data_IF_491018301148
#
_entry.id   IF_491018301148
#
_cell.length_a   1.000
_cell.length_b   1.000
_cell.length_c   1.000
_cell.angle_alpha   90.00
_cell.angle_beta   90.00
_cell.angle_gamma   90.00
#
_symmetry.space_group_name_H-M   'P 1'
#
loop_
_entity.id
_entity.type
_entity.pdbx_description
1 polymer ?
#
# COMPACT_ATOMS: atom_id res chain seq x y z
N UNK A 1 -4.20 20.27 55.20
CA UNK A 1 -4.33 19.03 54.49
C UNK A 1 -4.96 20.16 52.90
N UNK A 2 -4.12 20.56 51.83
CA UNK A 2 -4.68 21.08 50.52
C UNK A 2 -4.23 20.15 49.77
N UNK A 3 -5.43 19.67 48.90
CA UNK A 3 -4.77 19.07 47.97
C UNK A 3 -3.76 19.43 47.04
N UNK A 4 -2.52 18.40 46.93
CA UNK A 4 -1.59 18.45 45.93
C UNK A 4 -2.79 17.63 44.55
N UNK A 5 -3.38 19.26 43.69
CA UNK A 5 -3.78 19.07 42.46
C UNK A 5 -2.63 19.34 41.40
N UNK A 6 -2.03 18.04 41.61
CA UNK A 6 -0.62 17.46 41.01
C UNK A 6 -0.80 18.21 39.50
N UNK A 7 -0.59 19.26 39.51
CA UNK A 7 -0.56 19.50 37.95
C UNK A 7 0.71 18.81 36.89
N UNK A 8 0.06 17.66 36.68
CA UNK A 8 0.92 16.62 35.69
C UNK A 8 1.19 17.45 34.27
N UNK A 9 2.51 17.28 34.15
CA UNK A 9 3.41 18.15 32.60
C UNK A 9 2.68 17.20 31.95
N UNK A 10 1.83 18.10 31.05
CA UNK A 10 1.43 17.25 29.74
C UNK A 10 2.60 16.42 28.98
N UNK A 11 1.73 14.80 29.05
CA UNK A 11 2.74 14.05 27.70
C UNK A 11 2.76 14.58 26.49
N UNK A 12 2.32 15.31 25.94
CA UNK A 12 1.77 15.39 24.45
C UNK A 12 3.24 16.25 24.00
N UNK A 13 3.62 16.94 25.07
CA UNK A 13 4.98 17.94 24.42
C UNK A 13 6.15 17.39 23.91
N UNK A 14 6.05 15.96 23.65
CA UNK A 14 6.90 15.11 22.89
C UNK A 14 7.05 15.70 21.39
N UNK A 15 7.80 16.95 20.84
CA UNK A 15 8.71 17.15 19.80
C UNK A 15 10.00 16.39 20.19
N UNK A 16 10.48 15.78 19.09
CA UNK A 16 11.39 14.84 19.03
C UNK A 16 12.50 16.00 19.70
N UNK A 17 13.89 15.84 20.38
CA UNK A 17 14.76 16.79 20.82
C UNK A 17 16.05 16.88 19.58
N UNK A 18 15.46 17.70 18.85
CA UNK A 18 16.24 17.58 17.54
C UNK A 18 15.69 19.24 17.44
N UNK A 19 16.93 20.19 16.57
CA UNK A 19 16.78 21.47 16.78
C UNK A 19 15.90 21.47 15.25
N UNK A 20 14.98 22.75 15.57
CA UNK A 20 14.08 23.44 14.44
C UNK A 20 13.95 24.72 14.51
N UNK A 21 14.39 24.82 13.14
CA UNK A 21 15.06 26.34 12.43
C UNK A 21 14.31 27.47 12.60
N UNK A 22 13.23 27.58 12.90
CA UNK A 22 11.98 28.38 13.33
C UNK A 22 12.61 28.73 14.65
N UNK A 23 12.56 27.94 15.36
CA UNK A 23 12.39 28.05 17.10
C UNK A 23 13.94 28.58 17.29
N UNK A 24 15.29 28.55 16.54
CA UNK A 24 16.47 28.39 16.78
C UNK A 24 16.80 30.01 16.63
N UNK A 25 15.57 30.83 15.63
CA UNK A 25 15.55 31.61 14.91
C UNK A 25 14.85 32.79 16.10
N UNK A 26 13.71 32.28 16.89
CA UNK A 26 13.28 32.98 17.75
C UNK A 26 14.22 33.08 19.22
N UNK A 27 14.84 31.95 19.72
CA UNK A 27 15.71 31.83 20.31
C UNK A 27 16.71 33.08 20.56
N UNK A 28 17.50 33.36 19.28
CA UNK A 28 18.34 34.25 18.61
C UNK A 28 17.80 34.96 18.75
N UNK A 29 16.54 35.63 18.54
CA UNK A 29 16.12 36.65 18.21
C UNK A 29 16.10 37.27 19.91
N UNK A 30 15.18 36.36 20.68
CA UNK A 30 15.20 37.04 22.33
C UNK A 30 16.63 37.11 22.81
N UNK A 31 17.77 36.71 22.24
CA UNK A 31 19.04 36.87 22.56
C UNK A 31 19.91 38.28 22.58
N UNK A 32 19.41 38.77 21.04
CA UNK A 32 19.80 39.72 20.16
C UNK A 32 19.13 40.78 21.13
N UNK A 33 17.91 40.83 21.41
CA UNK A 33 17.09 42.10 21.69
C UNK A 33 17.45 41.95 23.36
N UNK A 34 17.92 41.29 24.10
CA UNK A 34 17.83 41.28 25.36
C UNK A 34 19.61 41.49 25.74
N UNK A 35 20.39 40.96 24.65
CA UNK A 35 22.00 40.77 25.05
C UNK A 35 22.52 40.01 25.85
N UNK A 36 21.62 38.84 25.74
CA UNK A 36 22.18 37.96 26.72
C UNK A 36 22.76 36.29 26.12
N UNK A 37 23.99 35.97 26.75
CA UNK A 37 24.25 35.36 25.92
C UNK A 37 23.49 33.49 25.68
N UNK A 38 22.79 32.95 26.07
CA UNK A 38 21.93 31.98 26.27
C UNK A 38 20.82 32.50 25.92
N UNK A 39 19.90 31.74 25.33
CA UNK A 39 18.46 31.83 25.46
C UNK A 39 17.57 30.87 24.70
N UNK A 40 16.76 30.22 25.14
CA UNK A 40 16.13 28.74 24.98
C UNK A 40 14.66 28.56 24.71
N UNK A 41 14.14 28.00 23.71
CA UNK A 41 12.73 27.15 24.00
C UNK A 41 12.39 25.76 24.63
N UNK A 42 11.91 25.68 25.65
CA UNK A 42 11.78 24.39 26.37
C UNK A 42 10.32 23.90 25.97
N UNK A 43 9.92 23.11 25.55
CA UNK A 43 9.04 21.87 25.86
C UNK A 43 9.53 20.75 27.00
N UNK A 44 8.53 20.74 28.28
CA UNK A 44 8.77 20.23 29.59
C UNK A 44 7.60 18.83 29.19
N UNK A 45 8.11 17.71 29.92
CA UNK A 45 7.27 16.76 30.02
C UNK A 45 7.49 15.95 30.81
N UNK A 46 6.92 14.57 31.55
CA UNK A 46 7.09 13.51 32.68
C UNK A 46 8.76 13.19 32.57
N UNK A 47 9.07 12.92 31.07
CA UNK A 47 10.69 12.23 30.58
C UNK A 47 11.81 13.75 30.91
N UNK A 48 11.66 14.45 30.83
CA UNK A 48 12.57 15.89 31.07
C UNK A 48 12.13 16.87 30.28
N UNK A 49 12.87 17.59 29.89
CA UNK A 49 12.85 18.76 29.05
C UNK A 49 13.47 18.73 27.49
N UNK A 50 13.10 19.35 26.64
CA UNK A 50 13.50 19.18 25.44
C UNK A 50 13.64 20.51 24.64
N UNK A 51 14.74 21.10 23.37
CA UNK A 51 15.13 22.45 23.00
C UNK A 51 15.03 22.48 21.70
N UNK A 52 13.45 22.22 21.35
CA UNK A 52 13.73 22.88 19.91
C UNK A 52 14.26 24.00 19.59
N UNK A 53 14.01 24.55 19.90
CA UNK A 53 15.33 26.02 19.76
C UNK A 53 16.15 26.14 20.92
N UNK A 54 17.21 26.89 20.30
CA UNK A 54 18.33 27.15 21.28
C UNK A 54 19.39 27.85 20.84
N UNK A 55 19.93 29.41 21.79
CA UNK A 55 20.91 29.81 21.26
C UNK A 55 21.89 29.85 22.43
N UNK A 56 23.45 29.70 21.36
CA UNK A 56 23.97 29.94 22.78
C UNK A 56 24.70 28.82 23.71
N UNK A 57 23.83 27.22 23.19
CA UNK A 57 24.02 26.01 24.17
C UNK A 57 25.12 25.60 23.58
N UNK A 58 26.14 25.04 25.04
CA UNK A 58 27.23 24.19 24.39
C UNK A 58 27.12 23.09 23.88
N UNK A 59 27.88 22.62 22.80
CA UNK A 59 27.88 21.87 21.87
C UNK A 59 27.72 20.73 22.77
N UNK A 60 27.96 19.67 23.70
CA UNK A 60 27.59 18.61 24.63
C UNK A 60 26.03 18.70 24.56
N UNK A 61 25.55 19.81 24.68
CA UNK A 61 24.17 20.30 24.72
C UNK A 61 23.35 20.37 23.97
N UNK A 62 23.70 21.06 22.98
CA UNK A 62 23.34 21.38 21.30
C UNK A 62 23.20 20.31 20.65
N UNK A 63 24.23 19.23 20.82
CA UNK A 63 23.57 17.84 19.71
C UNK A 63 22.94 16.98 20.47
N UNK A 64 22.36 17.07 21.64
CA UNK A 64 21.15 16.39 22.57
C UNK A 64 19.91 16.76 22.69
N UNK A 65 19.87 18.16 22.32
CA UNK A 65 18.74 19.29 22.41
C UNK A 65 18.17 18.77 23.97
N UNK A 66 17.93 17.76 24.61
CA UNK A 66 17.60 17.92 26.09
C UNK A 66 18.35 17.92 27.02
N UNK A 67 17.46 18.10 28.22
CA UNK A 67 18.35 17.85 29.56
C UNK A 67 17.52 17.29 30.42
N UNK A 68 17.61 16.96 31.83
CA UNK A 68 16.64 16.74 32.98
C UNK A 68 16.10 17.54 33.25
N UNK A 69 15.13 17.83 33.72
CA UNK A 69 14.20 18.54 34.31
C UNK A 69 13.64 18.98 35.81
N UNK A 70 14.81 17.95 36.69
CA UNK A 70 14.53 17.83 38.14
C UNK A 70 15.27 19.50 38.22
N UNK A 71 14.61 20.05 39.05
CA UNK A 71 15.54 21.48 39.56
C UNK A 71 16.10 22.69 38.33
N UNK A 72 15.00 22.48 37.46
CA UNK A 72 15.24 23.42 36.68
C UNK A 72 14.43 24.73 37.05
N UNK A 73 14.48 26.02 36.61
CA UNK A 73 13.61 26.74 36.93
C UNK A 73 12.65 26.73 35.71
N UNK A 74 12.51 26.25 34.47
CA UNK A 74 11.56 25.88 33.59
C UNK A 74 10.41 25.27 34.13
N UNK A 75 10.96 24.31 35.53
CA UNK A 75 9.97 23.42 35.99
C UNK A 75 9.09 24.04 36.87
N UNK A 76 9.53 24.74 37.06
CA UNK A 76 8.71 26.16 38.20
C UNK A 76 7.32 26.88 37.46
N UNK A 77 8.11 27.56 36.19
CA UNK A 77 7.05 28.21 35.31
C UNK A 77 5.87 27.25 34.82
N UNK A 78 6.56 25.94 34.13
CA UNK A 78 5.63 24.90 33.65
C UNK A 78 4.79 24.32 34.84
N UNK A 79 5.05 24.38 36.27
CA UNK A 79 4.12 23.90 37.01
C UNK A 79 2.95 24.61 37.58
N UNK A 80 3.44 26.45 37.61
CA UNK A 80 2.50 27.26 37.91
C UNK A 80 1.89 27.73 37.08
N UNK A 81 2.52 28.17 35.65
CA UNK A 81 1.80 29.05 34.99
C UNK A 81 2.10 30.25 34.80
N UNK A 82 2.98 30.80 35.29
CA UNK A 82 3.29 32.31 35.64
C UNK A 82 4.81 32.15 35.36
N UNK A 83 5.28 33.62 34.40
CA UNK A 83 6.35 33.75 33.96
C UNK A 83 7.05 34.32 35.33
N UNK A 84 8.62 33.79 35.62
CA UNK A 84 9.20 34.39 36.28
C UNK A 84 10.99 35.10 36.04
N UNK A 85 11.07 35.62 36.92
CA UNK A 85 12.58 36.26 36.63
C UNK A 85 13.64 36.23 38.05
N UNK A 86 14.54 36.12 37.74
CA UNK A 86 15.77 35.71 38.74
C UNK A 86 16.81 36.28 38.73
N UNK A 87 16.92 37.47 39.13
CA UNK A 87 18.54 38.02 39.02
C UNK A 87 19.45 37.44 39.64
N UNK A 88 19.48 36.75 40.35
CA UNK A 88 21.04 35.51 40.99
C UNK A 88 20.47 34.22 41.43
N UNK A 89 20.45 33.30 40.35
CA UNK A 89 20.03 31.88 41.22
C UNK A 89 21.17 31.12 42.20
N UNK A 90 21.70 31.99 42.23
CA UNK A 90 22.57 31.38 43.69
C UNK A 90 21.83 32.19 44.92
N UNK A 91 21.33 32.98 44.89
CA UNK A 91 19.97 33.92 45.95
C UNK A 91 18.95 32.58 46.33
N UNK A 92 18.72 31.72 45.26
CA UNK A 92 17.50 31.20 45.46
C UNK A 92 18.40 29.58 45.76
N UNK A 93 17.90 28.93 46.94
CA UNK A 93 18.38 27.95 47.24
C UNK A 93 17.94 26.48 46.88
N UNK A 94 16.60 26.52 45.97
CA UNK A 94 16.29 25.37 45.63
C UNK A 94 17.10 25.05 44.24
N UNK A 95 17.43 26.02 43.86
CA UNK A 95 18.18 26.11 42.30
C UNK A 95 19.73 26.30 42.59
N UNK A 96 20.34 26.81 43.59
CA UNK A 96 21.61 27.07 44.01
C UNK A 96 22.65 25.81 43.54
N UNK A 97 21.77 24.74 43.87
CA UNK A 97 23.01 23.51 44.16
C UNK A 97 22.44 22.36 42.40
N UNK A 98 21.99 23.08 41.97
CA UNK A 98 21.50 22.40 40.31
C UNK A 98 22.61 22.32 39.91
N UNK A 99 23.46 20.86 39.73
CA UNK A 99 24.49 20.46 38.85
C UNK A 99 24.59 21.43 37.15
N UNK A 100 23.67 21.21 36.71
CA UNK A 100 23.04 21.41 35.40
C UNK A 100 23.12 23.42 35.11
N UNK A 101 22.59 24.15 35.98
CA UNK A 101 23.11 25.80 36.08
C UNK A 101 24.38 26.17 36.28
N UNK A 102 25.28 25.50 37.51
CA UNK A 102 26.41 25.61 37.48
C UNK A 102 27.47 24.83 36.69
N UNK A 103 26.92 24.08 35.48
CA UNK A 103 27.59 23.36 34.68
C UNK A 103 27.83 24.64 33.11
N UNK A 104 26.55 25.32 32.83
CA UNK A 104 26.12 26.19 31.83
C UNK A 104 26.69 27.56 32.77
N UNK A 105 26.81 27.62 33.90
CA UNK A 105 27.40 28.97 34.60
C UNK A 105 25.63 30.05 34.90
N UNK A 106 24.99 29.40 34.66
CA UNK A 106 23.15 30.12 34.95
C UNK A 106 23.84 31.15 36.00
N UNK A 107 23.61 32.73 35.88
CA UNK A 107 23.33 33.30 36.73
C UNK A 107 21.69 34.12 36.61
N UNK A 108 21.54 34.95 36.17
CA UNK A 108 20.67 35.15 35.51
C UNK A 108 19.68 34.55 34.95
N UNK A 109 18.32 34.62 35.15
CA UNK A 109 17.38 33.60 34.22
C UNK A 109 16.32 34.63 34.04
N UNK A 110 15.47 34.98 33.02
CA UNK A 110 13.85 35.55 32.66
C UNK A 110 13.21 34.37 31.89
N UNK A 111 11.96 33.75 32.16
CA UNK A 111 11.12 33.10 31.66
C UNK A 111 9.96 33.20 31.62
N UNK A 112 9.30 33.18 30.48
CA UNK A 112 7.97 33.40 30.17
C UNK A 112 7.04 31.86 30.03
N UNK A 113 5.78 31.73 30.29
CA UNK A 113 4.95 30.48 29.76
C UNK A 113 4.48 30.53 27.93
N UNK A 114 5.00 29.47 27.49
CA UNK A 114 4.44 29.20 26.11
C UNK A 114 2.95 28.86 26.31
N UNK A 115 2.44 29.55 25.67
CA UNK A 115 0.74 29.28 26.12
C UNK A 115 -0.04 28.16 24.97
N UNK A 116 -0.93 27.06 25.10
CA UNK A 116 -1.72 26.85 24.27
C UNK A 116 -2.81 28.10 23.64
N UNK A 117 -3.84 27.16 23.03
CA UNK A 117 -4.97 28.22 22.36
C UNK A 117 -6.17 28.17 23.41
N UNK A 118 -5.84 26.99 24.84
CA UNK A 118 -6.60 27.40 25.80
C UNK A 118 -5.45 28.52 27.02
N UNK A 119 -4.61 29.21 26.87
CA UNK A 119 -3.94 29.55 27.96
C UNK A 119 -3.07 28.68 28.72
N UNK A 120 -3.01 27.23 28.43
CA UNK A 120 -2.67 26.34 29.60
C UNK A 120 -1.10 26.14 28.96
N UNK A 121 0.21 26.27 30.20
CA UNK A 121 1.49 26.11 29.25
C UNK A 121 2.31 24.84 28.71
N UNK A 122 2.53 24.61 27.40
CA UNK A 122 2.94 23.70 26.83
C UNK A 122 4.66 23.55 26.98
N UNK A 123 5.24 24.63 27.73
CA UNK A 123 6.65 25.11 27.86
C UNK A 123 7.10 26.54 28.25
N UNK A 124 8.62 27.09 27.93
CA UNK A 124 9.06 27.75 28.43
C UNK A 124 9.90 28.46 27.20
N UNK A 125 9.42 29.88 27.43
CA UNK A 125 10.88 30.57 26.57
C UNK A 125 11.60 31.49 27.49
N UNK A 126 12.89 30.68 27.59
CA UNK A 126 13.66 31.42 28.51
C UNK A 126 15.29 32.40 28.10
N UNK A 127 15.66 33.37 28.80
CA UNK A 127 16.80 34.08 28.51
C UNK A 127 17.47 34.14 29.82
N UNK A 128 19.02 33.80 29.75
CA UNK A 128 19.75 33.19 30.49
C UNK A 128 21.12 34.38 30.38
N UNK A 129 21.59 34.35 31.59
CA UNK A 129 22.80 35.69 31.84
C UNK A 129 23.78 34.76 32.56
N UNK A 130 24.95 34.94 32.49
CA UNK A 130 26.57 34.32 33.20
C UNK A 130 26.68 35.53 34.18
N UNK A 131 25.70 36.35 34.17
CA UNK A 131 26.50 37.37 35.16
C UNK A 131 24.89 38.02 35.78
N UNK A 132 24.65 38.28 36.98
CA UNK A 132 23.48 38.83 37.77
C UNK A 132 22.78 40.01 36.87
N UNK A 133 21.27 39.92 36.46
CA UNK A 133 20.85 40.56 35.96
C UNK A 133 19.52 41.38 36.66
N UNK A 134 19.60 42.59 36.37
CA UNK A 134 18.03 43.22 37.38
C UNK A 134 17.61 43.31 35.72
N UNK A 135 16.27 42.37 35.62
CA UNK A 135 15.14 42.63 34.22
C UNK A 135 14.31 43.68 34.57
N UNK A 136 14.31 44.43 33.57
CA UNK A 136 13.25 45.51 33.79
C UNK A 136 12.00 44.85 33.25
N UNK A 137 10.62 45.66 33.40
CA UNK A 137 9.80 45.40 32.62
C UNK A 137 9.72 45.43 31.38
N UNK A 138 10.34 45.95 30.61
CA UNK A 138 10.63 45.97 29.18
C UNK A 138 10.81 44.77 28.42
N UNK A 139 12.11 44.07 29.45
CA UNK A 139 12.76 43.18 28.95
C UNK A 139 11.71 41.66 29.11
N UNK A 140 11.00 42.16 30.27
CA UNK A 140 10.00 40.61 30.29
C UNK A 140 9.06 40.80 29.86
N UNK A 141 8.27 42.00 28.90
CA UNK A 141 7.43 42.43 27.78
C UNK A 141 7.89 41.49 26.71
N UNK A 142 9.21 41.72 26.31
CA UNK A 142 9.60 41.20 25.50
C UNK A 142 9.61 39.91 25.66
N UNK A 143 10.18 39.16 26.65
CA UNK A 143 9.82 37.49 26.66
C UNK A 143 8.56 37.29 26.67
N UNK A 144 7.63 37.94 27.15
CA UNK A 144 6.46 37.36 27.19
C UNK A 144 5.64 37.20 25.85
N UNK A 145 6.04 38.48 24.94
CA UNK A 145 5.47 39.10 23.62
C UNK A 145 6.37 37.65 22.63
N UNK A 146 7.50 37.31 22.97
CA UNK A 146 7.69 35.92 21.92
C UNK A 146 7.66 35.04 22.45
N UNK A 147 7.05 34.87 23.64
CA UNK A 147 6.71 33.08 24.41
C UNK A 147 5.29 33.24 23.67
N UNK A 148 4.27 34.08 23.59
CA UNK A 148 3.02 33.90 22.86
C UNK A 148 3.21 33.75 21.56
N UNK A 149 4.14 34.38 20.92
CA UNK A 149 4.21 33.76 19.32
C UNK A 149 5.09 32.76 19.50
N UNK A 150 5.80 31.74 19.88
CA UNK A 150 6.19 30.43 20.03
C UNK A 150 5.21 29.82 20.27
N UNK A 151 4.03 30.30 21.19
CA UNK A 151 2.69 29.01 21.16
C UNK A 151 2.24 28.95 20.03
N UNK A 152 1.67 30.32 19.19
CA UNK A 152 1.40 30.33 18.20
C UNK A 152 2.01 29.40 17.34
N UNK A 153 3.80 29.55 16.62
CA UNK A 153 4.27 28.35 15.88
C UNK A 153 4.24 26.96 15.80
N UNK A 154 3.86 26.82 17.48
CA UNK A 154 4.13 25.57 18.07
C UNK A 154 2.77 24.57 17.14
N UNK A 155 1.68 25.57 17.64
CA UNK A 155 0.23 24.69 17.42
C UNK A 155 0.18 25.07 15.62
N UNK A 156 0.59 25.65 14.65
CA UNK A 156 0.63 25.68 13.40
C UNK A 156 1.54 24.63 13.24
N UNK A 157 2.91 24.77 13.49
CA UNK A 157 3.67 23.03 12.83
C UNK A 157 3.03 21.70 13.84
N UNK A 158 2.25 21.97 14.47
CA UNK A 158 1.40 20.34 15.42
C UNK A 158 0.24 20.34 14.15
N UNK A 159 -0.65 21.71 13.88
CA UNK A 159 -1.52 21.36 13.01
C UNK A 159 -0.99 20.43 11.43
N UNK A 160 -0.43 21.47 10.94
CA UNK A 160 0.72 20.95 9.75
C UNK A 160 1.32 19.48 9.65
N UNK A 161 1.58 18.74 11.11
CA UNK A 161 2.11 17.38 10.74
C UNK A 161 1.06 16.75 10.78
N UNK A 162 0.07 17.10 11.91
CA UNK A 162 -1.40 16.48 11.62
C UNK A 162 -2.24 16.05 10.86
N UNK A 163 -2.11 16.81 9.89
CA UNK A 163 -2.66 17.19 8.44
C UNK A 163 -2.12 16.58 7.51
N UNK A 164 -0.85 15.95 7.34
CA UNK A 164 -0.02 15.25 7.07
C UNK A 164 0.18 13.94 7.06
N UNK A 165 -0.08 13.80 8.86
CA UNK A 165 0.36 12.29 8.92
C UNK A 165 -1.84 11.74 8.39
N UNK A 166 -2.91 12.81 8.90
CA UNK A 166 -4.34 12.04 8.26
C UNK A 166 -4.08 12.18 6.97
N UNK A 167 -3.63 12.91 5.88
CA UNK A 167 -3.74 12.62 4.38
C UNK A 167 -3.05 11.69 3.89
N UNK A 168 -1.63 11.09 4.35
CA UNK A 168 -1.01 10.16 4.29
C UNK A 168 -1.61 8.95 4.75
N UNK A 169 -2.43 9.28 5.62
CA UNK A 169 -3.05 7.71 6.11
C UNK A 169 -4.68 7.89 5.58
N UNK A 170 -5.05 8.55 4.63
CA UNK A 170 -6.00 8.65 3.72
C UNK A 170 -6.02 8.03 2.49
N UNK A 171 -4.38 8.84 2.04
CA UNK A 171 -3.98 7.83 -0.01
C UNK A 171 -3.19 6.26 0.74
N UNK A 172 -2.95 6.32 1.37
CA UNK A 172 -3.08 4.76 2.32
C UNK A 172 -3.64 3.83 2.14
N UNK A 173 -5.24 4.53 2.88
CA UNK A 173 -6.26 3.51 2.83
C UNK A 173 -7.16 3.54 1.97
N UNK A 174 -7.25 4.73 1.16
CA UNK A 174 -7.87 4.86 -0.72
C UNK A 174 -7.19 3.45 -1.26
N UNK A 175 -5.75 3.67 -1.72
CA UNK A 175 -4.51 2.68 -2.37
C UNK A 175 -5.08 1.48 -1.90
N UNK A 176 -5.43 0.59 -0.52
CA UNK A 176 -5.37 0.01 -0.37
C UNK A 176 -7.07 -0.44 -0.61
N UNK A 177 -8.16 0.03 -0.56
CA UNK A 177 -8.81 -0.13 -0.60
C UNK A 177 -9.72 -0.13 -2.44
N UNK A 178 -8.78 0.33 -3.03
CA UNK A 178 -8.91 0.21 -4.67
C UNK A 178 -8.29 -0.97 -5.41
N UNK A 179 -7.21 -1.61 -4.50
CA UNK A 179 -6.84 -2.47 -4.46
C UNK A 179 -7.33 -4.20 -4.42
N UNK A 180 -8.02 -3.63 -3.32
CA UNK A 180 -9.26 -4.91 -2.78
C UNK A 180 -9.95 -4.95 -3.88
N UNK A 181 -10.38 -3.79 -4.09
CA UNK A 181 -12.02 -3.92 -4.56
C UNK A 181 -11.39 -4.20 -6.89
N UNK A 182 -10.14 -4.12 -7.27
CA UNK A 182 -9.68 -4.53 -8.04
C UNK A 182 -9.59 -6.02 -7.85
N UNK A 183 -9.32 -6.73 -6.76
CA UNK A 183 -9.13 -7.70 -6.00
C UNK A 183 -10.50 -8.65 -6.61
N UNK A 184 -11.44 -8.45 -5.94
CA UNK A 184 -12.75 -8.53 -5.88
C UNK A 184 -13.29 -8.85 -7.00
N UNK A 185 -13.18 -7.66 -7.95
CA UNK A 185 -13.67 -7.73 -8.98
C UNK A 185 -13.26 -8.80 -10.59
N UNK A 186 -11.81 -8.92 -10.39
CA UNK A 186 -10.98 -10.00 -11.16
C UNK A 186 -11.66 -11.56 -10.46
N UNK A 187 -11.82 -11.63 -8.71
CA UNK A 187 -12.47 -12.90 -8.33
C UNK A 187 -13.53 -12.99 -8.52
N UNK A 188 -14.33 -11.94 -9.06
CA UNK A 188 -16.26 -12.22 -9.52
C UNK A 188 -16.25 -12.55 -11.26
N UNK A 189 -15.36 -12.09 -11.78
CA UNK A 189 -14.98 -12.46 -12.93
C UNK A 189 -14.71 -13.88 -13.81
N UNK A 190 -13.55 -14.12 -13.16
CA UNK A 190 -13.32 -15.61 -12.69
C UNK A 190 -14.09 -16.49 -12.28
N UNK A 191 -14.92 -16.18 -11.31
CA UNK A 191 -16.13 -17.68 -10.24
C UNK A 191 -17.67 -16.93 -11.38
N UNK A 192 -17.50 -16.01 -12.39
CA UNK A 192 -18.86 -16.06 -13.13
C UNK A 192 -18.41 -17.11 -14.82
N UNK A 193 -17.33 -17.06 -15.24
CA UNK A 193 -16.27 -17.98 -15.73
C UNK A 193 -16.43 -19.09 -15.91
N UNK A 194 -16.16 -19.60 -14.84
CA UNK A 194 -16.08 -21.36 -13.90
C UNK A 194 -17.90 -21.40 -14.04
N UNK A 195 -18.54 -20.66 -13.20
CA UNK A 195 -20.14 -20.92 -13.49
C UNK A 195 -20.65 -20.94 -14.64
N UNK A 196 -20.06 -20.10 -16.09
CA UNK A 196 -20.95 -20.28 -17.21
C UNK A 196 -20.01 -21.70 -17.94
N UNK A 197 -18.90 -21.98 -17.50
CA UNK A 197 -18.40 -23.09 -18.37
C UNK A 197 -19.05 -24.32 -17.80
N UNK A 198 -19.40 -24.20 -15.89
CA UNK A 198 -20.62 -25.82 -15.69
C UNK A 198 -21.59 -25.86 -16.12
N UNK A 199 -22.40 -24.41 -16.54
CA UNK A 199 -23.50 -24.35 -17.19
C UNK A 199 -23.86 -25.01 -18.16
N UNK A 200 -22.88 -24.62 -19.11
CA UNK A 200 -22.52 -25.36 -20.75
C UNK A 200 -22.49 -26.62 -20.81
N UNK A 201 -21.56 -27.29 -19.28
CA UNK A 201 -21.24 -28.79 -19.26
C UNK A 201 -22.45 -29.12 -19.08
N UNK A 202 -23.19 -29.06 -18.13
CA UNK A 202 -24.41 -29.60 -17.69
C UNK A 202 -25.98 -29.30 -18.84
N UNK A 203 -25.64 -28.19 -19.38
CA UNK A 203 -26.87 -27.90 -21.17
C UNK A 203 -26.89 -29.13 -21.83
N UNK A 204 -24.94 -29.58 -22.61
CA UNK A 204 -24.69 -30.38 -23.05
C UNK A 204 -25.41 -31.36 -22.33
N UNK A 205 -24.54 -32.40 -21.52
CA UNK A 205 -24.87 -33.45 -20.76
C UNK A 205 -26.47 -33.81 -21.17
N UNK A 206 -27.19 -33.39 -20.12
CA UNK A 206 -28.46 -32.84 -20.49
C UNK A 206 -29.26 -32.96 -21.65
N UNK A 207 -28.92 -32.56 -22.64
CA UNK A 207 -29.16 -32.31 -24.21
C UNK A 207 -28.42 -33.73 -25.39
N UNK A 208 -27.46 -34.16 -24.61
CA UNK A 208 -27.48 -35.07 -25.03
C UNK A 208 -27.69 -36.81 -24.82
N UNK A 209 -28.04 -36.50 -23.42
CA UNK A 209 -29.20 -38.05 -22.48
C UNK A 209 -30.48 -37.84 -23.51
N UNK A 210 -31.07 -36.97 -24.29
CA UNK A 210 -32.36 -37.21 -25.19
C UNK A 210 -31.98 -37.45 -26.51
N UNK A 211 -30.72 -37.61 -27.12
CA UNK A 211 -30.70 -37.94 -28.25
C UNK A 211 -30.78 -39.70 -28.33
N UNK A 212 -31.01 -40.01 -28.95
CA UNK A 212 -31.25 -41.53 -29.87
C UNK A 212 -30.49 -41.84 -31.06
N UNK A 213 -30.07 -40.75 -31.81
CA UNK A 213 -29.34 -41.23 -33.00
C UNK A 213 -27.80 -40.13 -32.88
N UNK A 214 -26.81 -40.75 -33.43
CA UNK A 214 -25.54 -39.82 -34.07
C UNK A 214 -25.98 -38.49 -34.61
N UNK A 215 -26.85 -38.34 -35.40
CA UNK A 215 -27.16 -37.52 -36.31
C UNK A 215 -27.91 -36.25 -35.05
N UNK A 216 -28.64 -36.86 -34.00
CA UNK A 216 -29.12 -35.78 -32.70
C UNK A 216 -28.18 -35.63 -32.02
N UNK A 217 -27.07 -36.14 -31.89
CA UNK A 217 -26.11 -35.62 -31.14
C UNK A 217 -24.87 -34.31 -32.05
N UNK A 218 -24.82 -34.77 -32.89
CA UNK A 218 -24.61 -33.62 -33.92
C UNK A 218 -24.84 -32.46 -34.21
N UNK A 219 -26.30 -32.67 -34.12
CA UNK A 219 -27.16 -31.34 -34.39
C UNK A 219 -27.31 -31.08 -32.55
N UNK A 220 -27.29 -31.62 -31.92
CA UNK A 220 -27.50 -30.95 -30.33
C UNK A 220 -25.89 -30.25 -29.92
N UNK A 221 -24.58 -30.99 -30.29
CA UNK A 221 -23.76 -30.43 -30.05
C UNK A 221 -23.00 -29.23 -31.03
N UNK A 222 -23.78 -28.78 -32.18
CA UNK A 222 -23.85 -27.84 -33.26
C UNK A 222 -24.06 -26.69 -32.47
N UNK A 223 -25.67 -26.54 -32.46
CA UNK A 223 -26.72 -25.59 -31.51
C UNK A 223 -25.76 -25.11 -30.27
N UNK A 224 -25.46 -26.07 -29.49
CA UNK A 224 -25.16 -25.76 -27.99
C UNK A 224 -23.46 -25.13 -27.93
N UNK A 225 -22.83 -25.75 -28.69
CA UNK A 225 -21.48 -25.27 -28.93
C UNK A 225 -20.96 -24.05 -29.86
N UNK A 226 -21.75 -24.19 -30.92
CA UNK A 226 -21.02 -22.97 -31.77
C UNK A 226 -21.60 -21.58 -31.60
N UNK A 227 -22.79 -20.99 -31.05
CA UNK A 227 -23.08 -20.20 -30.76
C UNK A 227 -22.57 -19.72 -29.72
N UNK A 228 -22.61 -20.59 -28.46
CA UNK A 228 -22.29 -19.43 -27.17
C UNK A 228 -20.56 -19.51 -27.08
N UNK A 229 -19.48 -20.24 -27.98
CA UNK A 229 -18.35 -20.27 -28.04
C UNK A 229 -17.95 -19.22 -29.14
N UNK A 230 -18.82 -18.97 -29.97
CA UNK A 230 -18.27 -18.57 -31.21
C UNK A 230 -17.61 -19.05 -31.85
N UNK A 231 -17.99 -20.46 -31.87
CA UNK A 231 -16.91 -21.31 -33.00
C UNK A 231 -17.16 -21.18 -34.50
N UNK A 232 -16.07 -21.11 -35.29
CA UNK A 232 -16.62 -21.08 -36.61
C UNK A 232 -16.90 -22.43 -36.93
N UNK A 233 -16.35 -23.61 -36.34
CA UNK A 233 -16.70 -25.30 -36.49
C UNK A 233 -16.45 -25.80 -35.51
N UNK A 234 -17.35 -27.09 -35.44
CA UNK A 234 -17.04 -28.03 -34.46
C UNK A 234 -16.91 -29.01 -35.31
N UNK A 235 -16.52 -30.01 -34.37
CA UNK A 235 -15.57 -31.41 -34.56
C UNK A 235 -16.24 -32.00 -33.51
N UNK A 236 -16.63 -33.28 -33.52
CA UNK A 236 -16.98 -34.51 -32.47
C UNK A 236 -15.90 -35.70 -32.78
N UNK A 237 -15.25 -36.01 -32.23
CA UNK A 237 -14.68 -37.58 -31.52
C UNK A 237 -15.14 -38.42 -31.19
N UNK A 238 -15.67 -39.47 -31.78
CA UNK A 238 -16.02 -40.71 -31.33
C UNK A 238 -14.98 -41.95 -31.32
N UNK A 239 -14.77 -42.58 -29.88
CA UNK A 239 -13.91 -43.66 -30.13
C UNK A 239 -14.68 -44.52 -28.97
N UNK A 240 -14.62 -46.03 -29.30
CA UNK A 240 -15.13 -46.87 -28.43
C UNK A 240 -13.73 -46.92 -27.19
N UNK A 241 -14.85 -47.93 -26.26
CA UNK A 241 -13.43 -47.72 -25.16
C UNK A 241 -12.57 -49.22 -25.18
N UNK A 242 -11.30 -48.31 -25.25
CA UNK A 242 -10.05 -50.03 -25.80
C UNK A 242 -9.83 -49.90 -26.98
N UNK A 243 -10.22 -49.22 -28.07
CA UNK A 243 -9.96 -48.63 -29.31
C UNK A 243 -8.89 -47.90 -29.19
N UNK A 244 -8.28 -48.18 -30.37
CA UNK A 244 -7.60 -47.40 -30.69
C UNK A 244 -7.73 -45.95 -31.84
N UNK A 245 -9.20 -46.31 -32.40
CA UNK A 245 -9.82 -45.92 -33.83
C UNK A 245 -10.30 -44.85 -33.22
N UNK A 246 -10.46 -43.44 -33.59
CA UNK A 246 -11.05 -42.50 -33.03
C UNK A 246 -11.94 -41.49 -34.59
N UNK A 247 -12.91 -41.87 -34.76
CA UNK A 247 -13.81 -41.41 -35.76
C UNK A 247 -14.42 -40.30 -35.51
N UNK A 248 -13.78 -38.73 -36.45
CA UNK A 248 -13.80 -37.98 -36.32
C UNK A 248 -15.53 -36.81 -37.52
N UNK A 249 -15.84 -36.20 -36.85
CA UNK A 249 -17.51 -35.56 -37.40
C UNK A 249 -17.66 -34.51 -37.30
N UNK A 250 -17.84 -33.44 -38.51
CA UNK A 250 -17.67 -32.59 -38.27
C UNK A 250 -19.50 -31.82 -38.39
N UNK A 251 -19.67 -31.35 -37.20
CA UNK A 251 -20.96 -31.12 -36.95
C UNK A 251 -21.45 -29.77 -37.79
N UNK A 252 -22.45 -29.33 -38.34
CA UNK A 252 -22.82 -28.23 -39.58
C UNK A 252 -24.79 -28.85 -40.06
N UNK A 253 -24.76 -27.93 -41.35
CA UNK A 253 -26.54 -28.34 -41.98
C UNK A 253 -26.09 -29.52 -42.71
N UNK A 254 -24.98 -29.30 -43.44
CA UNK A 254 -24.02 -30.67 -44.27
C UNK A 254 -23.78 -31.64 -43.82
N UNK A 255 -23.96 -31.94 -42.66
CA UNK A 255 -23.30 -33.10 -41.86
C UNK A 255 -23.94 -34.47 -41.66
N UNK A 256 -23.63 -35.81 -42.57
CA UNK A 256 -24.38 -36.66 -42.76
C UNK A 256 -23.45 -37.75 -41.95
N UNK A 257 -23.80 -39.19 -42.04
CA UNK A 257 -23.06 -40.17 -41.54
C UNK A 257 -21.91 -40.37 -42.06
N UNK A 258 -21.46 -39.96 -43.28
CA UNK A 258 -20.29 -40.28 -44.23
C UNK A 258 -19.25 -39.17 -44.55
N UNK A 259 -19.31 -38.30 -43.53
CA UNK A 259 -18.33 -37.23 -43.24
C UNK A 259 -17.07 -38.08 -42.43
N UNK A 260 -16.91 -38.89 -42.12
CA UNK A 260 -16.26 -39.20 -41.23
C UNK A 260 -14.94 -39.42 -41.22
N UNK A 261 -13.80 -39.16 -40.82
CA UNK A 261 -12.46 -39.70 -40.49
C UNK A 261 -11.57 -40.13 -39.88
N UNK A 262 -11.09 -41.03 -39.90
CA UNK A 262 -10.57 -42.04 -38.82
C UNK A 262 -9.35 -41.74 -38.66
N UNK A 263 -8.69 -41.35 -37.44
CA UNK A 263 -7.71 -41.26 -36.55
C UNK A 263 -7.26 -41.67 -35.52
N UNK A 264 -5.84 -41.92 -35.32
CA UNK A 264 -5.22 -42.66 -34.03
C UNK A 264 -5.57 -41.88 -32.80
N UNK A 265 -6.18 -42.81 -31.66
CA UNK A 265 -6.66 -42.40 -30.50
C UNK A 265 -4.96 -41.49 -29.98
N UNK A 266 -3.63 -42.12 -30.29
CA UNK A 266 -2.33 -42.18 -30.04
C UNK A 266 -1.31 -41.29 -31.00
N UNK A 267 -2.17 -40.35 -31.71
CA UNK A 267 -1.98 -39.40 -32.88
C UNK A 267 -1.92 -38.14 -32.09
N UNK A 268 -0.77 -37.20 -32.35
CA UNK A 268 -0.21 -35.86 -31.80
C UNK A 268 -1.61 -35.28 -32.18
N UNK A 269 -3.12 -35.52 -33.14
CA UNK A 269 -4.19 -35.19 -33.71
C UNK A 269 -5.02 -34.49 -32.60
N UNK A 270 -5.07 -33.10 -32.27
CA UNK A 270 -5.88 -32.46 -31.47
C UNK A 270 -7.40 -33.13 -30.94
N UNK A 271 -7.78 -33.99 -31.60
CA UNK A 271 -9.08 -34.61 -31.18
C UNK A 271 -8.87 -35.97 -30.37
N UNK A 272 -7.60 -36.67 -30.98
CA UNK A 272 -6.71 -37.83 -30.09
C UNK A 272 -5.91 -36.84 -28.65
N UNK A 273 -5.92 -35.52 -28.74
CA UNK A 273 -5.54 -35.37 -27.54
C UNK A 273 -6.83 -34.74 -26.71
N UNK A 274 -7.27 -34.70 -27.04
CA UNK A 274 -8.94 -34.36 -26.60
C UNK A 274 -9.73 -35.38 -25.44
N UNK A 275 -9.25 -36.22 -26.47
CA UNK A 275 -9.92 -37.50 -26.19
C UNK A 275 -9.07 -38.38 -24.88
N UNK A 276 -7.70 -38.61 -24.97
CA UNK A 276 -6.99 -39.09 -24.72
C UNK A 276 -7.00 -38.14 -22.85
N UNK A 277 -6.98 -37.04 -23.19
CA UNK A 277 -7.00 -35.96 -22.27
C UNK A 277 -8.62 -35.69 -21.40
N UNK A 278 -9.62 -36.41 -22.03
CA UNK A 278 -10.87 -36.00 -21.77
C UNK A 278 -11.26 -34.54 -21.55
N UNK A 279 -10.82 -34.01 -22.54
CA UNK A 279 -10.81 -32.35 -22.32
C UNK A 279 -11.03 -31.82 -23.48
N UNK A 280 -12.15 -30.16 -23.38
CA UNK A 280 -11.98 -29.33 -24.89
C UNK A 280 -10.47 -28.94 -25.11
N UNK A 281 -10.34 -29.15 -26.59
CA UNK A 281 -9.49 -28.49 -27.29
C UNK A 281 -9.55 -28.06 -28.01
N UNK A 282 -9.32 -26.39 -27.48
CA UNK A 282 -9.33 -25.03 -29.16
C UNK A 282 -8.42 -24.67 -30.03
N UNK A 283 -8.50 -25.45 -31.01
CA UNK A 283 -7.44 -24.67 -31.89
C UNK A 283 -7.84 -23.02 -32.58
N UNK A 284 -6.75 -22.38 -32.05
CA UNK A 284 -6.61 -20.89 -31.80
C UNK A 284 -6.87 -20.30 -33.83
N UNK A 285 -6.35 -20.71 -34.37
CA UNK A 285 -6.49 -19.96 -35.40
C UNK A 285 -7.09 -20.86 -36.71
N UNK A 286 -8.05 -20.67 -37.28
CA UNK A 286 -8.83 -20.93 -38.75
C UNK A 286 -7.85 -21.71 -39.83
N UNK A 287 -6.73 -21.25 -40.19
CA UNK A 287 -5.50 -21.79 -41.13
C UNK A 287 -5.13 -23.19 -40.28
N UNK A 288 -4.68 -22.68 -38.81
CA UNK A 288 -3.99 -24.38 -38.16
C UNK A 288 -5.63 -25.55 -38.14
N UNK A 289 -6.95 -24.92 -38.35
CA UNK A 289 -7.56 -25.56 -38.23
C UNK A 289 -8.10 -26.32 -39.75
N UNK A 290 -7.76 -25.01 -40.59
CA UNK A 290 -8.33 -25.99 -41.86
C UNK A 290 -6.88 -26.93 -42.72
N UNK A 291 -5.66 -27.02 -41.80
CA UNK A 291 -4.56 -27.88 -41.81
C UNK A 291 -4.86 -29.29 -40.95
N UNK A 292 -5.65 -29.24 -39.88
CA UNK A 292 -5.56 -30.34 -39.24
C UNK A 292 -7.10 -30.86 -39.47
N UNK A 293 -7.86 -30.23 -40.21
CA UNK A 293 -9.37 -30.89 -40.70
C UNK A 293 -9.48 -30.37 -42.25
N UNK A 294 -8.99 -30.62 -42.74
CA UNK A 294 -9.54 -30.43 -44.47
C UNK A 294 -10.53 -31.32 -44.69
N UNK A 295 -11.60 -30.05 -45.02
CA UNK A 295 -12.60 -30.19 -45.54
C UNK A 295 -14.05 -29.68 -45.27
N UNK A 296 -13.80 -28.42 -45.20
CA UNK A 296 -14.94 -26.92 -44.57
C UNK A 296 -14.82 -26.45 -46.16
N UNK A 297 -14.17 -26.44 -46.73
CA UNK A 297 -13.85 -25.73 -48.26
C UNK A 297 -12.12 -25.96 -49.17
N UNK A 298 -12.31 -26.17 -50.18
CA UNK A 298 -10.92 -26.35 -51.16
C UNK A 298 -10.80 -24.87 -51.38
N UNK A 299 -9.68 -24.38 -50.90
CA UNK A 299 -8.79 -23.32 -51.63
C UNK A 299 -7.74 -24.40 -52.39
N UNK A 300 -8.16 -24.63 -53.76
CA UNK A 300 -7.20 -24.54 -54.77
C UNK A 300 -6.22 -23.97 -54.76
N UNK A 301 -4.72 -24.51 -54.07
CA UNK A 301 -3.50 -24.50 -54.51
C UNK A 301 -2.77 -25.20 -53.50
N UNK A 302 -1.89 -25.85 -53.42
CA UNK A 302 -0.76 -26.39 -52.40
C UNK A 302 0.55 -26.14 -52.50
N UNK A 303 1.71 -25.96 -52.52
CA UNK A 303 3.27 -26.54 -52.20
C UNK A 303 3.39 -27.68 -51.20
N UNK A 304 4.06 -28.62 -51.72
CA UNK A 304 4.36 -29.80 -51.09
C UNK A 304 4.72 -29.80 -49.14
N UNK A 305 4.77 -29.99 -48.64
CA UNK A 305 5.21 -31.16 -47.29
C UNK A 305 6.33 -30.54 -46.56
N UNK A 306 6.35 -31.08 -45.53
CA UNK A 306 6.78 -32.33 -44.87
C UNK A 306 5.81 -33.09 -43.72
N UNK A 307 5.80 -34.02 -43.78
CA UNK A 307 5.60 -35.51 -43.67
C UNK A 307 4.71 -35.79 -42.25
N UNK A 308 3.87 -36.47 -42.37
CA UNK A 308 3.40 -37.68 -40.57
C UNK A 308 2.97 -38.56 -42.04
N UNK A 309 3.01 -40.18 -41.64
CA UNK A 309 2.61 -40.72 -42.40
C UNK A 309 1.02 -41.60 -41.66
N UNK A 310 0.27 -41.74 -42.65
CA UNK A 310 -1.02 -42.52 -42.57
C UNK A 310 -0.75 -43.66 -43.28
N UNK A 311 -0.73 -45.15 -42.16
CA UNK A 311 -0.23 -46.08 -42.65
C UNK A 311 -2.04 -47.06 -42.80
N UNK A 312 -2.41 -46.15 -44.10
CA UNK A 312 -4.09 -47.04 -44.76
C UNK A 312 -3.22 -46.94 -46.52
N UNK A 313 -2.33 -46.93 -46.69
CA UNK A 313 -1.65 -47.12 -48.34
C UNK A 313 -0.59 -48.30 -48.17
N UNK A 314 -0.99 -49.76 -48.06
CA UNK A 314 -0.25 -50.66 -48.14
C UNK A 314 -1.14 -51.87 -48.20
N UNK A 315 -2.12 -52.65 -49.28
CA UNK A 315 -2.36 -53.60 -49.14
C UNK A 315 -3.31 -53.86 -50.25
N UNK A 316 -2.49 -54.07 -51.56
CA UNK A 316 -3.87 -54.54 -52.93
C UNK A 316 -2.20 -55.30 -53.74
N UNK A 317 -2.81 -56.87 -53.78
CA UNK A 317 -1.94 -58.12 -53.91
C UNK A 317 -1.79 -57.82 -56.01
N UNK A 318 -1.15 -58.46 -56.25
CA UNK A 318 -0.48 -58.34 -57.72
C UNK A 318 -1.62 -59.42 -58.96
N UNK A 319 -2.29 -59.09 -59.75
CA UNK A 319 -3.19 -59.82 -60.67
C UNK A 319 -1.81 -61.02 -61.40
N UNK A 320 -2.59 -62.23 -62.02
CA UNK A 320 -2.48 -63.06 -62.25
C UNK A 320 -2.04 -63.28 -63.80
N UNK A 321 -0.93 -63.24 -64.99
CA UNK A 321 -1.16 -64.17 -66.34
C UNK A 321 -1.63 -63.72 -66.80
N UNK A 322 -0.82 -62.98 -68.37
CA UNK A 322 -0.82 -64.31 -69.59
C UNK A 322 0.98 -64.19 -69.74
#
# INVERSE_FOLDING_TARGET
>A
MGTDDEYELPTWAALPAQPHEEFDALARTLAERLSVPMTFVVLVSKGGQVFPGAYGLPARWDDRRSMPLSGSPSQQIARTGRSMAIRDIREVPVLRDTPILRELKVAAYAGAVVPDPLGRPLGVLCAIDVRPRDWSADDLAVVDALAAQCGQQLQRTALELAERESRAACERAATAAQQAARAAQAAFEEAEAEADRARLVARLGTALLASETLGDVLRTVDRLVRSPLGAIAVVLGLAEAGSALLQAYPTGPSSGPGGCRELNVEDSHPLAVAVRERRLVTVPTRVEADWLFPGGACPATRPPSPCWPCRCCSASTPPRGR
#
